data_IF_299950241209
#
_entry.id   IF_299950241209
#
_cell.length_a   1.000
_cell.length_b   1.000
_cell.length_c   1.000
_cell.angle_alpha   90.00
_cell.angle_beta   90.00
_cell.angle_gamma   90.00
#
_symmetry.space_group_name_H-M   'P 1'
#
loop_
_entity.id
_entity.type
_entity.pdbx_description
1 polymer ?
#
# COMPACT_ATOMS: atom_id res chain seq x y z
N UNK A 1 15.94 -18.06 41.14
CA UNK A 1 16.45 -16.91 41.48
C UNK A 1 14.82 -16.17 40.61
N UNK A 2 14.17 -15.32 41.65
CA UNK A 2 13.13 -14.52 41.99
C UNK A 2 13.18 -13.21 41.57
N UNK A 3 12.44 -12.66 40.46
CA UNK A 3 12.44 -10.98 40.20
C UNK A 3 11.09 -10.42 40.85
N UNK A 4 11.85 -9.56 41.81
CA UNK A 4 10.67 -8.90 43.06
C UNK A 4 10.14 -7.65 41.85
N UNK A 5 8.77 -7.33 41.14
CA UNK A 5 7.86 -6.43 40.54
C UNK A 5 6.85 -6.08 41.29
N UNK A 6 7.38 -4.89 42.19
CA UNK A 6 6.57 -4.59 43.34
C UNK A 6 4.48 -5.04 42.87
N UNK A 7 4.17 -6.12 43.51
CA UNK A 7 3.46 -6.75 43.69
C UNK A 7 2.81 -8.18 43.25
N UNK A 8 4.05 -8.66 42.35
CA UNK A 8 3.80 -9.80 41.57
C UNK A 8 4.96 -9.99 41.25
N UNK A 9 4.87 -11.71 42.59
CA UNK A 9 5.89 -12.90 42.43
C UNK A 9 5.47 -13.69 41.25
N UNK A 10 6.26 -13.35 40.12
CA UNK A 10 6.11 -14.10 39.13
C UNK A 10 7.55 -14.91 38.95
N UNK A 11 7.30 -16.66 38.77
CA UNK A 11 8.08 -17.54 38.50
C UNK A 11 9.68 -16.98 37.01
N UNK A 12 10.66 -17.03 37.38
CA UNK A 12 11.56 -16.67 35.82
C UNK A 12 11.03 -17.28 34.90
N UNK A 13 10.87 -18.43 34.76
CA UNK A 13 10.01 -19.13 33.45
C UNK A 13 8.97 -18.75 32.94
N UNK A 14 7.79 -18.23 33.95
CA UNK A 14 6.58 -17.13 33.53
C UNK A 14 7.15 -15.79 32.46
N UNK A 15 7.94 -15.24 32.84
CA UNK A 15 8.29 -13.73 32.58
C UNK A 15 8.81 -13.61 31.26
N UNK A 16 9.81 -15.10 31.09
CA UNK A 16 10.49 -15.99 29.70
C UNK A 16 9.05 -15.80 28.94
N UNK A 17 8.26 -16.81 28.71
CA UNK A 17 7.43 -16.78 28.23
C UNK A 17 6.37 -15.73 27.41
N UNK A 18 6.12 -14.53 28.54
CA UNK A 18 5.43 -13.72 28.44
C UNK A 18 6.84 -12.27 27.81
N UNK A 19 7.52 -12.45 27.51
CA UNK A 19 8.39 -11.76 26.74
C UNK A 19 8.42 -12.35 25.13
N UNK A 20 8.44 -13.66 25.34
CA UNK A 20 8.21 -14.13 24.18
C UNK A 20 7.26 -14.07 23.22
N UNK A 21 6.00 -14.19 23.84
CA UNK A 21 4.75 -13.85 23.12
C UNK A 21 4.44 -12.60 23.04
N UNK A 22 4.88 -11.34 23.73
CA UNK A 22 4.59 -9.77 23.17
C UNK A 22 6.08 -9.73 22.10
N UNK A 23 7.26 -10.68 22.30
CA UNK A 23 8.11 -10.28 20.56
C UNK A 23 6.84 -10.73 18.86
N UNK A 24 6.90 -11.92 19.91
CA UNK A 24 5.78 -12.53 18.50
C UNK A 24 4.84 -11.66 18.19
N UNK A 25 3.89 -11.10 18.75
CA UNK A 25 3.08 -10.33 19.06
C UNK A 25 3.56 -9.30 17.86
N UNK A 26 4.37 -7.98 18.56
CA UNK A 26 5.29 -7.21 18.00
C UNK A 26 5.50 -7.67 16.41
N UNK A 27 5.86 -8.66 15.85
CA UNK A 27 6.32 -9.31 14.75
C UNK A 27 5.25 -9.38 13.95
N UNK A 28 4.07 -9.93 14.36
CA UNK A 28 3.18 -10.01 13.51
C UNK A 28 2.61 -9.16 13.18
N UNK A 29 2.29 -7.98 14.25
CA UNK A 29 2.03 -6.69 13.87
C UNK A 29 2.68 -5.87 12.89
N UNK A 30 4.18 -5.67 12.63
CA UNK A 30 5.15 -5.38 12.21
C UNK A 30 4.99 -5.82 10.65
N UNK A 31 4.73 -7.11 10.33
CA UNK A 31 4.96 -7.84 9.00
C UNK A 31 3.73 -7.50 8.70
N UNK A 32 2.41 -7.80 9.37
CA UNK A 32 0.74 -7.00 8.65
C UNK A 32 1.09 -5.64 8.40
N UNK A 33 1.67 -4.47 8.81
CA UNK A 33 1.59 -3.15 8.70
C UNK A 33 2.89 -2.88 7.37
N UNK A 34 3.54 -3.55 7.27
CA UNK A 34 4.85 -3.45 6.47
C UNK A 34 4.19 -4.31 4.72
N UNK A 35 3.81 -5.09 4.90
CA UNK A 35 2.76 -5.83 3.35
C UNK A 35 1.61 -4.89 3.56
N UNK A 36 1.02 -4.38 3.98
CA UNK A 36 -0.58 -3.72 3.64
C UNK A 36 0.24 -2.09 2.53
N UNK A 37 0.71 -1.67 2.74
CA UNK A 37 0.97 -0.23 1.70
C UNK A 37 1.58 -1.07 0.23
N UNK A 38 2.12 -2.08 0.44
CA UNK A 38 2.58 -2.77 -1.28
C UNK A 38 1.02 -3.19 -1.90
N UNK A 39 0.49 -3.43 -1.40
CA UNK A 39 -0.75 -4.20 -2.04
C UNK A 39 -2.03 -3.00 -2.51
N UNK A 40 -1.70 -1.86 -1.87
CA UNK A 40 -2.04 -0.88 -2.01
C UNK A 40 -1.72 -0.01 -3.76
N UNK A 41 -0.10 -0.35 -3.75
CA UNK A 41 0.80 0.37 -5.11
C UNK A 41 0.34 -0.45 -6.24
N UNK A 42 0.76 -1.75 -5.81
CA UNK A 42 0.19 -3.11 -7.15
C UNK A 42 -1.26 -2.29 -7.60
N UNK A 43 -2.25 -2.23 -6.15
CA UNK A 43 -3.50 -2.18 -7.17
C UNK A 43 -3.51 -0.50 -8.00
N UNK A 44 -3.03 0.25 -7.46
CA UNK A 44 -3.07 1.63 -8.36
C UNK A 44 -2.69 1.38 -9.59
N UNK A 45 -1.42 0.55 -9.75
CA UNK A 45 0.00 0.81 -11.03
C UNK A 45 -1.42 -0.27 -11.39
N UNK A 46 -1.54 -1.69 -11.55
CA UNK A 46 -2.53 -2.22 -12.32
C UNK A 46 -3.91 -1.43 -12.72
N UNK A 47 -4.31 -0.35 -12.30
CA UNK A 47 -5.91 0.12 -12.10
C UNK A 47 -5.16 1.26 -12.88
N UNK A 48 -3.91 1.98 -13.29
CA UNK A 48 -3.85 3.07 -13.87
C UNK A 48 -3.31 2.13 -15.12
N UNK A 49 -2.75 1.10 -15.39
CA UNK A 49 -2.38 0.22 -16.72
C UNK A 49 -4.16 0.19 -17.47
N UNK A 50 -5.37 -0.12 -17.04
CA UNK A 50 -6.18 -0.64 -17.19
C UNK A 50 -7.25 0.66 -17.67
N UNK A 51 -6.98 1.81 -17.22
CA UNK A 51 -7.27 3.11 -17.54
C UNK A 51 -6.31 3.46 -18.99
N UNK A 52 -5.31 3.23 -18.81
CA UNK A 52 -4.46 3.48 -20.16
C UNK A 52 -5.12 2.66 -21.67
N UNK A 53 -5.12 1.63 -21.06
CA UNK A 53 -5.86 0.48 -22.50
C UNK A 53 -7.17 1.19 -22.90
N UNK A 54 -8.04 1.56 -21.52
CA UNK A 54 -9.35 2.71 -22.19
C UNK A 54 -9.00 3.63 -23.07
N UNK A 55 -8.25 4.58 -22.31
CA UNK A 55 -8.01 5.81 -23.38
C UNK A 55 -7.13 5.45 -24.29
N UNK A 56 -6.64 4.70 -24.71
CA UNK A 56 -5.85 4.52 -26.11
C UNK A 56 -7.21 3.82 -27.22
N UNK A 57 -8.34 3.09 -26.63
CA UNK A 57 -9.22 2.21 -27.46
C UNK A 57 -10.21 3.56 -27.96
N UNK A 58 -10.72 4.52 -26.64
CA UNK A 58 -11.45 5.44 -27.18
C UNK A 58 -11.37 6.62 -28.12
N UNK A 59 -9.66 6.84 -28.39
CA UNK A 59 -9.57 7.76 -29.50
C UNK A 59 -8.02 6.97 -30.07
N UNK A 60 -7.56 7.08 -31.22
CA UNK A 60 -6.76 6.59 -32.11
C UNK A 60 -5.78 6.76 -31.33
N UNK A 61 -5.63 8.06 -30.57
CA UNK A 61 -4.30 8.61 -29.91
C UNK A 61 -4.57 8.60 -28.31
N UNK A 62 -3.83 9.08 -27.76
CA UNK A 62 -4.32 9.22 -25.90
C UNK A 62 -4.09 11.05 -25.95
N UNK A 63 -5.55 11.32 -26.46
CA UNK A 63 -5.82 13.06 -26.52
C UNK A 63 -5.66 13.87 -25.36
N UNK A 64 -5.24 15.06 -25.30
CA UNK A 64 -5.62 15.68 -23.80
C UNK A 64 -7.07 16.03 -23.72
N UNK A 65 -8.12 16.69 -24.94
CA UNK A 65 -9.57 16.71 -24.91
C UNK A 65 -10.03 15.76 -24.32
N UNK A 66 -9.73 14.28 -24.25
CA UNK A 66 -10.55 12.91 -23.49
C UNK A 66 -10.25 13.18 -21.87
N UNK A 67 -9.10 13.04 -22.18
CA UNK A 67 -8.07 13.24 -20.54
C UNK A 67 -8.75 14.27 -19.41
N UNK A 68 -9.90 13.70 -18.77
CA UNK A 68 -10.64 14.41 -17.46
C UNK A 68 -10.89 13.06 -16.31
N UNK A 69 -10.70 13.89 -14.81
CA UNK A 69 -10.90 13.03 -13.47
C UNK A 69 -12.40 12.03 -13.73
N UNK A 70 -12.95 12.21 -14.41
CA UNK A 70 -14.37 11.23 -15.07
C UNK A 70 -14.48 10.60 -15.46
N UNK A 71 -13.29 10.63 -16.79
CA UNK A 71 -13.61 9.21 -17.77
C UNK A 71 -11.85 8.55 -17.50
N UNK A 72 -11.08 9.27 -16.46
CA UNK A 72 -9.46 8.48 -16.15
C UNK A 72 -9.46 9.32 -14.84
N UNK A 73 -9.93 8.43 -13.77
CA UNK A 73 -9.73 9.12 -12.20
C UNK A 73 -8.79 8.32 -11.25
N UNK A 74 -8.00 7.34 -11.83
CA UNK A 74 -7.01 7.18 -11.17
C UNK A 74 -5.66 7.73 -11.99
N UNK A 75 -5.82 7.84 -13.38
CA UNK A 75 -4.60 8.53 -14.32
C UNK A 75 -4.16 9.84 -13.47
N UNK A 76 -5.92 10.77 -13.93
CA UNK A 76 -5.67 12.09 -13.20
C UNK A 76 -5.38 12.33 -11.80
N UNK A 77 -5.77 11.65 -10.67
CA UNK A 77 -5.12 11.52 -9.56
C UNK A 77 -3.70 11.44 -9.70
N UNK A 78 -2.97 10.52 -9.52
CA UNK A 78 -1.84 9.93 -10.05
C UNK A 78 -0.93 10.98 -10.39
N UNK A 79 -1.70 11.87 -11.42
CA UNK A 79 -0.74 12.78 -12.55
C UNK A 79 -1.18 14.33 -12.11
N UNK A 80 -1.89 14.35 -11.28
CA UNK A 80 -2.65 15.66 -10.78
C UNK A 80 -3.09 16.26 -11.98
N UNK A 81 -4.02 15.85 -12.66
CA UNK A 81 -4.35 16.73 -14.06
C UNK A 81 -3.35 16.58 -15.17
N UNK A 82 -1.86 16.11 -15.25
CA UNK A 82 -0.81 16.47 -16.02
C UNK A 82 -1.41 15.52 -17.25
N UNK A 83 -2.10 15.39 -18.04
CA UNK A 83 -1.94 14.68 -19.33
C UNK A 83 -0.74 14.57 -20.07
N UNK A 84 0.26 15.11 -20.02
CA UNK A 84 1.59 14.71 -20.47
C UNK A 84 2.05 13.48 -20.03
N UNK A 85 2.54 13.78 -19.10
CA UNK A 85 3.06 12.28 -18.35
C UNK A 85 2.20 11.47 -17.80
N UNK A 86 0.92 11.48 -17.89
CA UNK A 86 0.17 10.09 -18.07
C UNK A 86 -0.06 9.41 -19.13
N UNK A 87 -0.04 10.17 -20.31
CA UNK A 87 0.56 9.71 -21.81
C UNK A 87 1.73 9.20 -21.77
N UNK A 88 3.12 9.77 -21.01
CA UNK A 88 4.47 9.30 -21.19
C UNK A 88 4.47 7.80 -20.40
N UNK A 89 3.33 7.81 -19.18
CA UNK A 89 3.39 6.44 -18.45
C UNK A 89 2.53 5.36 -19.22
N UNK A 90 1.31 5.41 -20.03
CA UNK A 90 0.82 4.87 -20.52
C UNK A 90 0.96 4.53 -21.93
N UNK A 91 2.58 5.36 -22.67
CA UNK A 91 2.81 4.77 -24.19
C UNK A 91 4.02 3.81 -23.81
N UNK A 92 5.01 4.31 -22.43
CA UNK A 92 5.64 3.07 -22.07
C UNK A 92 7.35 3.52 -22.31
#
# INVERSE_FOLDING_TARGET
>A
MIIKLKGVSLPASKIVVIILAAVATFFMIFTILKVWPGIWQINEEHSARSECVRWASEEISYSKDSFNSANYPILYKIYNGNWQEAKKFCEG
#
